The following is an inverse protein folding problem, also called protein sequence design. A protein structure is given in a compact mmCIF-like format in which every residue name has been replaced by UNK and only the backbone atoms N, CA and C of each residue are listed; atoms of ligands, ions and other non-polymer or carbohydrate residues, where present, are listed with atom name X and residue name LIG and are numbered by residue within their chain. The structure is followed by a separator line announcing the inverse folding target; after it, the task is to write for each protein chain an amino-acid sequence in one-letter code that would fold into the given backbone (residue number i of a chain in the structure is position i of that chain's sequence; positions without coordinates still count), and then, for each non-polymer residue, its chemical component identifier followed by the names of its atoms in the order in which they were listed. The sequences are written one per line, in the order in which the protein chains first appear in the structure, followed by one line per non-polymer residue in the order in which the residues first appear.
data_IF_113273568431
#
_entry.id   IF_113273568431
#
_cell.length_a   1.000
_cell.length_b   1.000
_cell.length_c   1.000
_cell.angle_alpha   90.00
_cell.angle_beta   90.00
_cell.angle_gamma   90.00
#
_symmetry.space_group_name_H-M   'P 1'
#
loop_
_entity.id
_entity.type
_entity.pdbx_description
1 polymer ?
#
# COMPACT_ATOMS: atom_id res chain seq x y z
N UNK A 1 10.85 6.77 26.91
CA UNK A 1 11.30 6.06 25.51
C UNK A 1 11.02 6.37 24.23
N UNK A 2 12.14 6.22 23.59
CA UNK A 2 12.14 7.09 22.26
C UNK A 2 12.55 6.53 20.78
N UNK A 3 11.59 6.17 19.88
CA UNK A 3 11.89 5.53 19.13
C UNK A 3 12.63 6.31 17.52
N UNK A 4 13.36 6.54 17.11
CA UNK A 4 14.00 7.06 16.10
C UNK A 4 13.34 6.13 14.82
N UNK A 5 12.50 6.50 13.96
CA UNK A 5 12.05 5.92 12.25
C UNK A 5 12.79 6.57 11.02
N UNK A 6 13.40 5.03 10.22
CA UNK A 6 13.83 5.07 9.24
C UNK A 6 13.22 5.17 8.03
N UNK A 7 12.87 5.81 7.40
CA UNK A 7 11.85 6.35 6.20
C UNK A 7 12.34 6.66 5.02
N UNK A 8 11.72 5.99 3.55
CA UNK A 8 12.53 6.28 2.21
C UNK A 8 10.78 7.53 2.20
N UNK A 9 10.11 7.51 2.49
CA UNK A 9 8.76 8.10 2.28
C UNK A 9 8.12 9.23 3.04
N UNK A 10 7.84 10.35 3.75
CA UNK A 10 7.38 10.98 4.85
C UNK A 10 6.58 12.64 4.07
N UNK A 11 5.78 13.02 4.66
CA UNK A 11 5.03 14.01 3.94
C UNK A 11 5.94 15.31 3.98
N UNK A 12 5.86 16.29 2.87
CA UNK A 12 5.42 15.64 1.86
C UNK A 12 5.49 15.22 0.38
N UNK A 13 6.83 14.18 0.60
CA UNK A 13 7.15 13.56 -0.45
C UNK A 13 6.46 11.99 0.07
N UNK A 14 5.16 11.53 0.37
CA UNK A 14 4.47 10.25 0.15
C UNK A 14 4.63 9.50 -1.37
N UNK A 15 4.61 8.76 -1.77
CA UNK A 15 4.55 8.09 -2.57
C UNK A 15 3.81 6.92 -2.89
N UNK A 16 3.54 6.19 -1.71
CA UNK A 16 3.04 4.89 -1.29
C UNK A 16 2.23 4.70 -0.07
N UNK A 17 1.64 3.24 0.07
CA UNK A 17 1.29 2.90 1.11
C UNK A 17 2.09 2.78 2.59
N UNK A 18 3.47 2.42 2.10
CA UNK A 18 4.55 2.26 3.39
C UNK A 18 4.47 3.61 3.83
N UNK A 19 5.06 5.06 2.94
CA UNK A 19 4.84 6.31 3.51
C UNK A 19 3.71 6.70 4.30
N UNK A 20 2.31 6.45 3.65
CA UNK A 20 1.06 7.30 4.79
C UNK A 20 1.21 6.17 5.87
N UNK A 21 1.53 4.39 6.13
CA UNK A 21 1.46 3.87 7.23
C UNK A 21 2.94 4.89 8.26
N UNK A 22 3.60 5.10 7.46
CA UNK A 22 4.70 5.77 8.52
C UNK A 22 3.96 6.92 9.46
N UNK A 23 3.35 7.92 8.23
CA UNK A 23 2.61 9.25 9.05
C UNK A 23 1.94 8.95 9.79
N UNK A 24 1.12 8.03 9.45
CA UNK A 24 -0.18 7.47 10.56
C UNK A 24 0.18 7.19 12.02
N UNK A 25 1.32 6.46 11.54
CA UNK A 25 1.41 5.40 12.60
C UNK A 25 2.52 6.79 13.79
N UNK A 26 3.18 6.90 13.35
CA UNK A 26 4.34 8.22 14.34
C UNK A 26 3.59 8.93 14.60
N UNK A 27 2.65 9.87 14.12
CA UNK A 27 1.40 10.77 14.81
C UNK A 27 1.02 10.07 16.14
N UNK A 28 0.57 9.03 15.53
CA UNK A 28 -0.16 8.27 16.93
C UNK A 28 0.70 7.92 18.38
N UNK A 29 2.00 7.04 17.53
CA UNK A 29 2.71 6.95 18.44
C UNK A 29 3.57 7.98 19.64
N UNK A 30 3.53 9.60 18.98
CA UNK A 30 3.87 10.68 19.58
C UNK A 30 2.88 11.29 20.77
N UNK A 31 1.75 10.56 20.37
CA UNK A 31 0.90 10.89 21.99
C UNK A 31 1.13 9.66 23.03
N UNK A 32 1.71 8.62 22.45
CA UNK A 32 2.38 7.97 23.83
C UNK A 32 3.56 7.90 24.23
N UNK A 33 4.83 8.47 23.35
CA UNK A 33 6.25 8.52 23.43
C UNK A 33 6.73 9.55 22.63
N UNK A 34 8.50 9.63 22.65
CA UNK A 34 9.16 10.52 21.50
C UNK A 34 9.02 10.00 20.30
N UNK A 35 9.20 10.74 19.14
CA UNK A 35 9.48 10.69 18.31
C UNK A 35 10.53 11.03 17.25
N UNK A 36 11.57 10.31 16.79
CA UNK A 36 12.03 11.17 15.72
C UNK A 36 12.09 10.04 14.56
N UNK A 37 12.12 11.10 13.27
CA UNK A 37 11.48 10.14 11.88
C UNK A 37 13.20 10.86 11.13
N UNK A 38 13.29 10.15 10.90
CA UNK A 38 14.70 10.22 9.50
C UNK A 38 14.21 9.92 7.96
N UNK A 39 14.32 10.84 7.20
CA UNK A 39 13.75 10.32 5.62
C UNK A 39 14.36 10.75 4.76
N UNK A 40 13.69 10.71 3.47
CA UNK A 40 14.58 11.38 2.56
C UNK A 40 13.85 12.51 2.17
N UNK A 41 14.78 13.33 1.84
CA UNK A 41 14.19 14.83 1.23
C UNK A 41 14.82 16.14 1.99
N UNK A 42 14.07 17.10 2.52
CA UNK A 42 14.53 18.47 3.10
C UNK A 42 13.82 18.77 4.18
N UNK A 43 12.59 17.93 4.43
CA UNK A 43 11.93 17.64 5.33
C UNK A 43 12.10 18.62 6.93
N UNK A 44 12.21 19.38 7.96
CA UNK A 44 12.06 20.06 8.88
C UNK A 44 11.02 20.30 9.76
N UNK A 45 10.31 18.94 10.50
CA UNK A 45 9.40 19.37 11.66
C UNK A 45 9.70 19.26 13.26
N UNK A 46 9.33 19.92 13.77
CA UNK A 46 9.36 19.95 15.37
C UNK A 46 7.94 20.36 15.86
N UNK A 47 7.33 19.02 16.29
CA UNK A 47 5.82 18.73 17.24
C UNK A 47 6.57 18.33 18.51
N UNK A 48 5.54 18.68 19.20
CA UNK A 48 5.59 17.79 20.41
C UNK A 48 5.57 16.08 20.49
N UNK A 49 6.64 15.80 21.06
CA UNK A 49 7.63 14.17 21.31
C UNK A 49 7.32 13.38 19.85
N UNK A 50 7.11 14.51 18.59
CA UNK A 50 7.72 14.04 17.27
C UNK A 50 8.92 15.02 16.18
N UNK A 51 9.63 14.83 15.86
CA UNK A 51 10.76 15.59 15.36
C UNK A 51 11.13 14.73 13.87
N UNK A 52 10.87 15.70 12.98
CA UNK A 52 11.12 14.96 11.59
C UNK A 52 12.11 15.86 10.87
N UNK A 53 13.48 14.91 10.19
CA UNK A 53 14.66 15.16 9.50
C UNK A 53 14.67 14.65 8.14
N UNK A 54 14.53 15.47 7.35
CA UNK A 54 15.20 14.83 5.72
C UNK A 54 16.71 15.16 5.64
N UNK A 55 16.49 13.98 4.77
CA UNK A 55 18.49 13.59 4.56
C UNK A 55 18.26 13.75 2.93
N UNK A 56 19.46 14.48 2.12
CA UNK A 56 19.42 13.97 0.89
C UNK A 56 20.73 12.94 0.72
N UNK A 57 20.42 12.70 -0.62
CA UNK A 57 21.62 11.75 -0.79
C UNK A 57 22.76 12.44 -1.38
N UNK A 58 24.00 12.08 -0.97
CA UNK A 58 25.42 12.73 -1.35
C UNK A 58 26.08 12.92 -2.70
N UNK A 59 25.90 14.21 -2.89
CA UNK A 59 25.91 14.59 -4.45
C UNK A 59 27.17 13.71 -5.51
N UNK A 60 26.64 13.46 -6.51
CA UNK A 60 27.15 13.16 -7.50
C UNK A 60 27.57 11.57 -8.11
N UNK A 61 26.62 10.97 -6.44
CA UNK A 61 26.85 9.09 -6.44
C UNK A 61 25.89 8.48 -7.93
N UNK A 62 24.87 9.59 -8.32
CA UNK A 62 24.45 9.58 -9.85
C UNK A 62 24.70 9.71 -11.01
N UNK A 63 25.49 10.58 -11.06
CA UNK A 63 26.15 11.30 -12.27
C UNK A 63 26.40 10.42 -13.52
N UNK A 64 27.45 9.52 -12.84
CA UNK A 64 28.22 8.25 -13.76
C UNK A 64 27.54 7.17 -14.07
N UNK A 65 26.70 7.12 -12.72
CA UNK A 65 26.18 5.50 -12.37
C UNK A 65 25.58 4.84 -13.52
N UNK A 66 25.93 3.50 -13.97
CA UNK A 66 25.03 2.71 -15.28
C UNK A 66 24.00 2.49 -14.42
N UNK A 67 23.00 2.79 -15.61
CA UNK A 67 21.51 3.00 -15.53
C UNK A 67 20.86 1.86 -14.82
N UNK A 68 20.21 2.20 -13.78
CA UNK A 68 19.36 2.09 -12.35
C UNK A 68 20.19 1.59 -11.20
N UNK A 69 21.04 2.45 -11.44
CA UNK A 69 22.35 1.65 -10.75
C UNK A 69 22.21 3.12 -9.14
N UNK A 70 22.09 4.23 -9.70
CA UNK A 70 22.06 5.61 -9.23
C UNK A 70 21.14 5.75 -8.36
N UNK A 71 19.31 5.40 -8.19
CA UNK A 71 19.19 5.43 -7.23
C UNK A 71 19.56 4.28 -5.83
N UNK A 72 19.67 3.06 -6.10
CA UNK A 72 20.56 2.53 -5.20
C UNK A 72 21.67 3.18 -4.04
N UNK A 73 22.50 3.91 -4.95
CA UNK A 73 23.79 4.39 -4.30
C UNK A 73 23.12 5.44 -3.24
N UNK A 74 22.24 6.29 -4.10
CA UNK A 74 21.41 7.41 -3.52
C UNK A 74 21.41 6.51 -1.71
N UNK A 75 20.00 6.11 -1.88
CA UNK A 75 20.13 5.18 -0.84
C UNK A 75 20.66 4.61 0.24
N UNK A 76 21.95 3.89 -0.16
CA UNK A 76 22.67 3.64 0.42
C UNK A 76 23.71 4.87 1.34
N UNK A 77 23.99 6.20 0.39
CA UNK A 77 24.35 7.21 1.08
C UNK A 77 23.91 7.78 2.05
N UNK A 78 22.32 7.91 2.28
CA UNK A 78 21.31 8.52 2.99
C UNK A 78 21.34 7.40 4.08
N UNK A 79 21.09 6.18 4.36
CA UNK A 79 21.29 4.98 5.29
C UNK A 79 22.80 5.44 6.13
N UNK A 80 24.09 5.84 5.07
CA UNK A 80 24.91 6.24 6.64
C UNK A 80 24.74 7.59 7.16
N UNK A 81 24.40 8.62 6.33
CA UNK A 81 23.68 9.71 7.14
C UNK A 81 22.63 9.61 8.49
N UNK A 82 22.09 8.55 8.18
CA UNK A 82 20.89 8.00 9.24
C UNK A 82 21.55 7.44 10.57
N UNK A 83 22.75 6.77 10.35
CA UNK A 83 23.17 5.82 11.42
C UNK A 83 24.64 6.75 12.09
N UNK A 84 24.68 7.90 11.74
CA UNK A 84 25.81 8.87 12.20
C UNK A 84 25.89 9.04 13.63
N UNK A 85 24.74 9.11 14.16
CA UNK A 85 24.21 8.96 15.42
C UNK A 85 23.27 8.69 15.98
N UNK A 86 22.74 8.43 17.50
CA UNK A 86 22.10 7.42 17.74
C UNK A 86 21.59 7.94 19.59
N UNK A 87 20.22 8.72 19.57
CA UNK A 87 19.87 8.82 20.65
C UNK A 87 18.45 8.24 21.60
N UNK A 88 18.09 7.10 20.52
CA UNK A 88 16.75 6.44 20.62
C UNK A 88 17.03 5.26 21.19
N UNK A 89 16.13 4.82 21.96
CA UNK A 89 16.26 3.11 22.61
C UNK A 89 15.83 2.09 21.58
N UNK A 90 15.10 2.76 20.64
CA UNK A 90 14.72 1.64 19.61
C UNK A 90 14.69 2.75 17.87
N UNK A 91 15.47 1.68 17.17
CA UNK A 91 15.12 1.90 15.95
C UNK A 91 14.40 1.03 15.02
N UNK A 92 13.66 1.61 13.95
CA UNK A 92 12.51 0.96 13.16
C UNK A 92 12.66 1.57 12.03
N UNK A 93 12.77 0.79 10.73
CA UNK A 93 12.79 1.06 9.63
C UNK A 93 12.12 0.34 8.60
N UNK A 94 11.24 1.08 7.05
CA UNK A 94 10.31 0.34 6.22
C UNK A 94 11.10 0.60 5.56
N UNK A 95 10.78 -0.54 4.28
CA UNK A 95 10.99 -0.70 3.25
C UNK A 95 12.84 -0.69 2.92
N UNK A 96 13.49 -1.51 2.20
CA UNK A 96 14.56 -2.13 1.95
C UNK A 96 15.73 -0.79 1.95
N UNK A 97 15.18 0.69 1.34
CA UNK A 97 15.83 1.87 0.87
C UNK A 97 16.35 2.30 2.76
N UNK A 98 16.45 1.98 3.32
CA UNK A 98 16.22 2.24 4.48
C UNK A 98 16.89 1.09 5.64
N UNK A 99 16.86 0.12 5.11
CA UNK A 99 17.03 -1.16 6.37
C UNK A 99 18.27 -1.62 6.31
N UNK A 100 19.47 -0.84 5.95
CA UNK A 100 20.87 -1.06 6.21
C UNK A 100 21.14 -0.19 7.57
N UNK A 101 20.67 0.98 7.26
CA UNK A 101 20.60 2.44 8.27
C UNK A 101 20.56 1.61 9.29
N UNK A 102 19.58 1.14 9.71
CA UNK A 102 18.81 0.47 10.68
C UNK A 102 19.60 -0.59 11.25
N UNK A 103 20.09 -1.33 10.12
CA UNK A 103 21.05 -2.72 10.43
C UNK A 103 22.22 -2.16 11.69
N UNK A 104 22.68 -1.15 10.82
CA UNK A 104 24.11 -0.59 11.05
C UNK A 104 24.14 0.39 12.59
N UNK A 105 23.16 1.08 12.94
CA UNK A 105 22.46 1.64 13.71
C UNK A 105 22.26 0.37 15.10
N UNK A 106 21.81 -0.75 14.56
CA UNK A 106 21.97 -1.98 16.12
C UNK A 106 23.47 -2.18 16.17
N UNK A 107 24.25 -2.31 15.54
CA UNK A 107 25.55 -2.65 15.72
C UNK A 107 26.30 -1.49 16.11
N UNK A 108 26.20 -0.46 15.47
CA UNK A 108 27.05 0.92 16.45
C UNK A 108 26.81 0.93 17.87
N UNK A 109 25.22 1.11 18.15
CA UNK A 109 24.54 1.71 19.21
C UNK A 109 24.25 0.63 20.07
N UNK A 110 23.87 -0.66 19.73
CA UNK A 110 23.71 -2.06 20.36
C UNK A 110 22.02 -1.69 20.97
N UNK A 111 21.42 -1.18 19.79
CA UNK A 111 19.67 -0.75 20.40
C UNK A 111 19.28 -1.70 19.72
N UNK A 112 17.60 -2.21 20.18
CA UNK A 112 16.84 -3.09 19.59
C UNK A 112 16.75 -2.54 17.84
N UNK A 113 16.39 -3.50 16.89
CA UNK A 113 16.04 -3.33 15.90
C UNK A 113 14.73 -4.19 15.15
N UNK A 114 13.55 -3.00 15.10
CA UNK A 114 12.50 -2.90 14.23
C UNK A 114 12.32 -3.25 12.82
N UNK A 115 11.57 -4.06 12.35
CA UNK A 115 11.30 -3.38 10.88
C UNK A 115 9.82 -3.99 10.62
N UNK A 116 9.31 -3.19 9.86
CA UNK A 116 7.82 -2.67 9.17
C UNK A 116 7.79 -3.68 7.46
N UNK A 117 7.22 -4.88 7.09
CA UNK A 117 7.51 -5.57 6.16
C UNK A 117 6.53 -4.84 5.08
N UNK A 118 6.19 -3.91 3.91
CA UNK A 118 5.22 -3.78 3.65
C UNK A 118 5.02 -4.31 1.91
N UNK A 119 6.27 -5.08 1.74
CA UNK A 119 5.65 -5.89 0.61
C UNK A 119 7.88 -6.68 0.57
N UNK A 120 7.89 -7.56 -0.04
CA UNK A 120 9.36 -8.52 -0.31
C UNK A 120 9.53 -8.40 -1.60
N UNK A 121 10.58 -8.07 -1.99
CA UNK A 121 11.48 -8.16 -2.83
C UNK A 121 11.31 -9.39 -4.01
N UNK A 122 11.38 -10.75 -3.07
CA UNK A 122 11.08 -12.00 -3.77
C UNK A 122 9.84 -12.15 -4.32
N UNK A 123 8.99 -11.37 -3.87
CA UNK A 123 7.29 -11.83 -3.84
C UNK A 123 6.94 -10.38 -5.39
N UNK A 124 7.91 -9.72 -5.89
CA UNK A 124 8.16 -8.51 -6.65
C UNK A 124 8.89 -8.56 -8.13
N UNK A 125 8.79 -9.68 -8.68
CA UNK A 125 9.72 -10.46 -9.42
C UNK A 125 9.97 -9.16 -10.64
N UNK A 126 8.72 -8.01 -11.19
CA UNK A 126 9.07 -7.31 -12.13
C UNK A 126 9.66 -5.73 -11.48
N UNK A 127 9.68 -5.84 -10.13
CA UNK A 127 11.03 -4.74 -10.06
C UNK A 127 12.09 -4.98 -10.68
N UNK A 128 12.63 -6.37 -11.01
CA UNK A 128 13.79 -6.03 -12.03
C UNK A 128 13.82 -5.29 -13.08
N UNK A 129 12.45 -4.87 -13.89
CA UNK A 129 12.38 -4.02 -14.72
C UNK A 129 12.30 -2.82 -14.58
N UNK A 130 12.53 -2.68 -13.17
CA UNK A 130 12.75 -0.96 -12.84
C UNK A 130 13.91 -0.98 -12.21
N UNK A 131 14.70 -1.51 -11.34
CA UNK A 131 15.40 -1.23 -10.91
C UNK A 131 16.79 -2.07 -11.75
N UNK A 132 16.49 -2.82 -12.37
CA UNK A 132 17.58 -3.51 -13.57
C UNK A 132 19.03 -4.38 -12.41
N UNK A 133 19.99 -4.53 -12.55
CA UNK A 133 20.63 -4.98 -11.50
C UNK A 133 20.60 -4.28 -9.87
N UNK A 134 20.14 -3.32 -9.82
CA UNK A 134 20.15 -3.02 -8.28
C UNK A 134 18.86 -3.53 -7.77
N UNK A 135 17.86 -4.40 -8.51
CA UNK A 135 17.31 -5.63 -8.16
C UNK A 135 17.96 -6.38 -6.90
N UNK A 136 19.19 -7.21 -7.65
CA UNK A 136 19.64 -8.20 -6.35
C UNK A 136 20.31 -7.46 -5.17
N UNK A 137 20.33 -5.99 -5.56
CA UNK A 137 20.52 -5.20 -4.08
C UNK A 137 20.24 -5.03 -3.59
N UNK A 138 18.86 -4.71 -3.64
CA UNK A 138 17.65 -4.21 -2.69
C UNK A 138 17.21 -5.67 -2.23
N UNK A 139 16.85 -7.06 -2.94
CA UNK A 139 17.05 -7.83 -2.19
C UNK A 139 17.88 -8.36 -1.26
N UNK A 140 19.24 -8.35 -1.79
CA UNK A 140 20.37 -8.99 -0.32
C UNK A 140 19.96 -7.97 0.38
N UNK A 141 20.22 -6.49 0.67
CA UNK A 141 19.79 -5.84 2.08
C UNK A 141 18.47 -6.12 2.33
N UNK A 142 17.26 -6.28 1.81
CA UNK A 142 15.90 -6.58 2.85
C UNK A 142 16.77 -8.12 3.61
N UNK A 143 16.71 -9.17 2.44
CA UNK A 143 17.26 -10.34 3.49
C UNK A 143 18.40 -9.98 4.50
N UNK A 144 19.23 -9.44 4.53
CA UNK A 144 20.44 -9.43 5.70
C UNK A 144 19.74 -8.32 6.80
N UNK A 145 18.64 -7.25 6.51
CA UNK A 145 17.72 -6.84 7.55
C UNK A 145 16.86 -7.56 8.46
N UNK A 146 15.71 -8.32 7.17
CA UNK A 146 14.88 -8.93 7.84
C UNK A 146 15.71 -10.38 8.70
N UNK A 147 16.60 -10.50 8.48
CA UNK A 147 17.38 -12.07 9.33
C UNK A 147 18.14 -11.40 10.40
N UNK A 148 18.50 -10.17 10.17
CA UNK A 148 19.10 -9.31 11.39
C UNK A 148 18.12 -8.94 12.52
N UNK A 149 16.92 -8.69 11.95
CA UNK A 149 15.98 -7.45 13.43
C UNK A 149 15.72 -8.58 15.04
N UNK A 150 15.49 -7.41 15.65
CA UNK A 150 15.13 -8.27 16.85
C UNK A 150 13.72 -8.94 16.21
N UNK A 151 13.72 -7.67 15.97
CA UNK A 151 11.61 -7.60 15.79
C UNK A 151 11.25 -7.61 14.08
N UNK A 152 10.42 -8.25 13.59
CA UNK A 152 9.95 -8.15 11.92
C UNK A 152 8.20 -8.02 12.40
N UNK A 153 7.80 -6.92 11.90
CA UNK A 153 6.25 -6.42 12.24
C UNK A 153 5.73 -6.97 10.41
N UNK A 154 4.46 -7.51 10.88
CA UNK A 154 4.25 -8.25 9.66
C UNK A 154 3.11 -7.62 9.55
N UNK A 155 2.43 -6.74 7.96
CA UNK A 155 1.47 -6.37 8.09
C UNK A 155 -0.16 -7.34 7.88
N UNK A 156 0.61 -8.46 7.78
CA UNK A 156 -0.71 -9.08 8.04
C UNK A 156 -0.26 -10.91 8.18
N UNK A 157 -1.15 -11.70 8.22
CA UNK A 157 -0.81 -13.05 8.78
C UNK A 157 0.21 -13.95 7.45
N UNK A 158 -0.99 -13.16 6.30
CA UNK A 158 -0.29 -13.50 4.72
C UNK A 158 1.37 -13.36 4.85
N UNK A 159 1.42 -11.68 4.88
CA UNK A 159 3.03 -10.90 4.95
C UNK A 159 3.38 -12.47 6.22
N UNK A 160 3.03 -12.41 6.87
CA UNK A 160 4.07 -13.31 7.78
C UNK A 160 4.13 -14.66 7.41
N UNK A 161 3.43 -15.49 6.69
CA UNK A 161 3.87 -16.53 5.71
C UNK A 161 4.72 -16.29 4.73
N UNK A 162 4.77 -15.15 4.27
CA UNK A 162 5.84 -14.82 2.91
C UNK A 162 6.98 -14.70 3.45
N UNK A 163 7.18 -13.99 4.95
CA UNK A 163 8.53 -13.88 5.37
C UNK A 163 9.42 -15.53 5.88
N UNK A 164 8.43 -15.89 6.17
CA UNK A 164 8.96 -17.12 6.88
C UNK A 164 9.21 -18.00 5.74
N UNK A 165 8.76 -18.30 4.43
CA UNK A 165 9.09 -18.51 3.08
C UNK A 165 9.76 -18.19 2.60
N UNK A 166 10.15 -16.90 2.84
CA UNK A 166 11.41 -16.09 2.16
C UNK A 166 12.62 -16.27 2.72
N UNK A 167 12.66 -16.26 3.66
CA UNK A 167 13.89 -15.46 5.19
C UNK A 167 13.92 -16.75 6.24
N UNK A 168 15.00 -16.59 6.37
CA UNK A 168 15.39 -17.97 7.62
C UNK A 168 15.21 -16.36 8.88
N UNK A 169 14.10 -16.48 9.64
CA UNK A 169 13.61 -15.86 10.50
C UNK A 169 12.61 -16.55 11.84
N UNK A 170 12.91 -16.62 12.84
CA UNK A 170 11.88 -17.38 13.59
C UNK A 170 10.69 -16.77 13.44
N UNK A 171 9.40 -17.71 13.47
CA UNK A 171 7.97 -17.19 13.97
C UNK A 171 7.75 -16.49 15.10
N UNK A 172 8.12 -16.68 16.14
CA UNK A 172 8.39 -15.84 17.87
C UNK A 172 9.06 -14.17 17.29
N UNK A 173 9.99 -14.23 16.24
CA UNK A 173 10.44 -12.73 16.24
C UNK A 173 9.53 -11.95 15.19
N UNK A 174 8.75 -12.34 14.02
CA UNK A 174 7.32 -12.20 13.29
C UNK A 174 5.98 -11.75 14.36
N UNK A 175 6.10 -10.39 14.53
CA UNK A 175 4.47 -10.34 15.03
C UNK A 175 3.92 -9.51 14.05
N UNK A 176 2.36 -9.93 13.60
CA UNK A 176 1.60 -9.63 13.11
C UNK A 176 0.52 -8.22 13.10
N UNK A 177 1.18 -6.93 12.70
CA UNK A 177 0.75 -5.72 13.59
C UNK A 177 -0.46 -5.12 12.36
N UNK A 178 -1.65 -5.57 11.77
CA UNK A 178 -1.84 -4.49 10.75
C UNK A 178 -2.04 -3.03 10.57
N UNK A 179 -1.58 -2.47 9.42
CA UNK A 179 -1.90 -1.27 8.72
C UNK A 179 -3.26 -0.49 9.64
N UNK A 180 -2.75 0.94 10.02
CA UNK A 180 -4.58 1.33 10.14
C UNK A 180 -5.43 2.02 9.16
N UNK A 181 -6.52 2.91 9.74
CA UNK A 181 -6.92 3.83 8.79
C UNK A 181 -7.43 5.01 9.52
N UNK A 182 -7.09 6.21 9.48
CA UNK A 182 -7.76 7.34 9.89
C UNK A 182 -9.42 7.81 9.73
N UNK A 183 -10.12 7.48 10.89
CA UNK A 183 -11.39 7.78 10.62
C UNK A 183 -12.19 9.20 10.73
N UNK A 184 -11.71 10.15 10.83
CA UNK A 184 -12.19 11.47 10.92
C UNK A 184 -11.68 12.12 9.63
N UNK A 185 -10.40 11.39 8.28
CA UNK A 185 -10.02 11.87 7.33
C UNK A 185 -10.93 11.18 6.51
N UNK A 186 -11.29 9.66 6.43
CA UNK A 186 -11.66 8.81 5.89
C UNK A 186 -13.28 8.02 6.21
N UNK A 187 -13.58 8.80 5.74
CA UNK A 187 -15.41 9.00 6.43
C UNK A 187 -16.11 9.23 4.93
N UNK A 188 -17.47 8.82 5.31
CA UNK A 188 -18.54 9.06 3.97
C UNK A 188 -19.05 10.57 4.17
N UNK A 189 -18.78 10.97 2.69
CA UNK A 189 -18.65 12.54 2.43
C UNK A 189 -20.26 12.80 1.53
N UNK A 190 -21.13 13.68 1.28
CA UNK A 190 -22.51 13.77 0.89
C UNK A 190 -21.89 14.56 -0.21
N UNK A 191 -20.33 15.52 -0.42
CA UNK A 191 -19.95 16.16 -1.50
C UNK A 191 -20.17 15.33 -2.80
N UNK A 192 -20.19 15.56 -3.71
CA UNK A 192 -20.54 15.17 -5.32
C UNK A 192 -19.51 16.70 -6.05
N UNK A 193 -18.65 17.49 -5.60
CA UNK A 193 -18.03 18.38 -6.21
C UNK A 193 -17.10 17.43 -7.20
N UNK A 194 -16.14 16.82 -6.74
CA UNK A 194 -14.96 15.73 -7.73
C UNK A 194 -15.87 14.85 -8.73
N UNK A 195 -16.95 14.29 -8.08
CA UNK A 195 -17.56 13.72 -9.14
C UNK A 195 -18.14 14.25 -10.20
N UNK A 196 -18.59 15.85 -10.16
CA UNK A 196 -19.30 16.24 -11.05
C UNK A 196 -17.99 17.00 -12.24
N UNK A 197 -16.86 17.76 -10.92
CA UNK A 197 -15.48 17.58 -11.70
C UNK A 197 -14.24 17.02 -13.06
N UNK A 198 -15.08 15.34 -12.64
CA UNK A 198 -14.77 14.55 -13.61
C UNK A 198 -15.18 13.86 -13.99
N UNK A 199 -16.19 14.05 -14.81
CA UNK A 199 -17.54 13.88 -15.67
C UNK A 199 -18.21 12.79 -14.54
N UNK A 200 -18.16 12.30 -13.78
CA UNK A 200 -19.21 10.94 -13.24
C UNK A 200 -20.09 11.72 -12.96
N UNK A 201 -21.48 11.23 -13.35
CA UNK A 201 -22.85 11.31 -13.53
C UNK A 201 -23.27 10.64 -11.82
N UNK A 202 -23.46 11.50 -10.75
CA UNK A 202 -23.96 11.14 -9.75
C UNK A 202 -25.10 10.26 -9.43
N UNK A 203 -26.19 10.30 -10.71
CA UNK A 203 -27.08 9.57 -10.72
C UNK A 203 -27.50 7.99 -10.96
N UNK A 204 -25.78 8.22 -11.49
CA UNK A 204 -25.93 6.35 -12.08
C UNK A 204 -25.04 6.05 -10.93
N UNK A 205 -25.30 4.52 -10.71
CA UNK A 205 -24.00 3.90 -10.11
C UNK A 205 -22.95 3.35 -10.98
N UNK A 206 -21.62 3.60 -10.19
CA UNK A 206 -20.43 3.29 -10.52
C UNK A 206 -19.44 2.53 -10.06
N UNK A 207 -18.60 1.80 -10.80
CA UNK A 207 -17.71 0.76 -10.25
C UNK A 207 -15.59 1.84 -10.45
N UNK A 208 -15.45 1.80 -8.88
CA UNK A 208 -14.43 2.91 -8.81
C UNK A 208 -13.12 1.56 -8.71
N UNK A 209 -12.29 2.15 -9.91
CA UNK A 209 -10.96 1.86 -8.77
C UNK A 209 -10.06 2.53 -8.79
N UNK A 210 -8.89 3.05 -7.51
CA UNK A 210 -8.13 3.55 -7.14
C UNK A 210 -6.61 2.86 -6.86
N UNK A 211 -5.97 3.25 -7.67
CA UNK A 211 -4.16 3.23 -7.36
C UNK A 211 -3.22 3.33 -8.61
N UNK A 212 -2.01 3.22 -8.75
CA UNK A 212 -1.27 3.12 -9.77
C UNK A 212 -1.45 2.36 -10.73
N UNK A 213 -1.11 2.21 -11.72
CA UNK A 213 -1.51 1.30 -13.26
C UNK A 213 0.25 0.76 -13.02
N UNK A 214 0.18 -0.32 -12.17
CA UNK A 214 0.84 -1.34 -12.37
C UNK A 214 0.92 -2.99 -11.90
N UNK A 215 1.45 -3.83 -12.83
CA UNK A 215 1.18 -5.16 -12.55
C UNK A 215 0.58 -5.68 -11.17
N UNK A 216 1.08 -5.41 -10.32
CA UNK A 216 1.08 -5.56 -8.74
C UNK A 216 -0.44 -4.95 -8.29
N UNK A 217 -1.11 -4.11 -8.94
CA UNK A 217 -2.72 -3.67 -8.91
C UNK A 217 -3.53 -4.49 -9.96
N UNK A 218 -3.26 -5.43 -10.97
CA UNK A 218 -3.93 -5.91 -11.73
C UNK A 218 -5.00 -5.03 -12.34
N UNK A 219 -4.56 -3.81 -12.48
CA UNK A 219 -5.87 -2.84 -13.32
C UNK A 219 -6.18 -3.38 -14.90
N UNK A 220 -5.39 -4.25 -15.43
CA UNK A 220 -5.91 -4.71 -16.79
C UNK A 220 -6.80 -5.71 -16.53
N UNK A 221 -7.09 -6.57 -15.86
CA UNK A 221 -7.75 -7.24 -15.66
C UNK A 221 -9.16 -7.11 -15.02
N UNK A 222 -9.12 -5.48 -14.33
CA UNK A 222 -10.85 -5.03 -14.67
C UNK A 222 -10.81 -4.51 -16.24
N UNK A 223 -9.62 -3.91 -16.44
CA UNK A 223 -9.90 -3.02 -18.15
C UNK A 223 -10.44 -4.27 -18.90
N UNK A 224 -10.02 -5.48 -19.09
CA UNK A 224 -10.38 -6.37 -19.70
C UNK A 224 -12.00 -7.26 -19.10
N UNK A 225 -12.14 -6.86 -17.76
CA UNK A 225 -13.83 -7.29 -17.53
C UNK A 225 -14.78 -6.22 -18.01
N UNK A 226 -14.02 -4.97 -18.33
CA UNK A 226 -15.27 -3.87 -18.21
C UNK A 226 -16.96 -3.94 -19.44
N UNK A 227 -16.31 -4.87 -20.27
CA UNK A 227 -17.08 -5.49 -21.69
C UNK A 227 -18.37 -6.29 -20.76
N UNK A 228 -17.83 -6.75 -19.68
CA UNK A 228 -18.89 -8.04 -19.10
C UNK A 228 -19.73 -7.24 -18.26
N UNK A 229 -19.25 -5.75 -17.31
CA UNK A 229 -19.74 -5.07 -16.37
C UNK A 229 -21.13 -4.40 -16.57
N UNK A 230 -22.42 -4.13 -16.58
CA UNK A 230 -23.66 -4.02 -16.37
C UNK A 230 -22.99 -2.21 -17.31
N UNK A 231 -24.04 -2.18 -18.52
CA UNK A 231 -23.63 -0.89 -19.28
C UNK A 231 -24.51 -0.07 -19.14
N UNK A 232 -25.57 -0.18 -17.67
CA UNK A 232 -26.12 0.70 -17.10
C UNK A 232 -25.16 1.78 -15.99
N UNK A 233 -24.39 1.02 -15.50
CA UNK A 233 -23.20 1.63 -14.61
C UNK A 233 -21.55 2.37 -15.15
N UNK A 234 -21.20 3.53 -14.74
CA UNK A 234 -20.38 3.79 -15.10
C UNK A 234 -18.94 2.90 -14.54
N UNK A 235 -17.65 3.13 -14.95
CA UNK A 235 -16.45 2.44 -14.48
C UNK A 235 -15.56 3.88 -14.66
N UNK A 236 -15.26 3.80 -13.30
CA UNK A 236 -14.22 5.03 -13.27
C UNK A 236 -12.89 4.71 -12.69
N UNK A 237 -12.00 4.80 -13.35
CA UNK A 237 -10.59 4.39 -13.14
C UNK A 237 -9.69 5.46 -12.80
N UNK A 238 -9.46 5.91 -11.53
CA UNK A 238 -8.60 6.72 -10.76
C UNK A 238 -7.08 6.10 -10.56
N UNK A 239 -6.85 5.91 -11.96
CA UNK A 239 -5.58 5.79 -12.18
C UNK A 239 -4.71 6.32 -12.65
N UNK A 240 -3.12 6.63 -12.31
CA UNK A 240 -1.93 7.41 -12.92
C UNK A 240 -0.53 7.00 -11.90
N UNK A 241 0.66 7.64 -12.73
CA UNK A 241 1.90 7.04 -12.22
C UNK A 241 2.07 5.40 -12.01
N UNK A 242 2.24 5.34 -13.88
CA UNK A 242 2.56 4.30 -14.52
C UNK A 242 3.91 3.42 -13.80
N UNK A 243 4.17 2.38 -13.63
CA UNK A 243 5.58 1.61 -12.95
C UNK A 243 6.53 1.82 -14.22
N UNK A 244 5.76 1.31 -15.65
CA UNK A 244 6.64 1.50 -16.78
C UNK A 244 6.15 1.84 -17.75
N UNK A 245 6.71 2.23 -18.88
CA UNK A 245 5.95 2.37 -20.42
C UNK A 245 5.10 1.66 -21.03
N UNK A 246 5.66 -0.01 -21.12
CA UNK A 246 4.94 -0.87 -21.63
C UNK A 246 3.57 -0.73 -20.86
N UNK A 247 3.20 -0.97 -19.19
CA UNK A 247 2.34 -1.52 -18.28
C UNK A 247 1.26 0.28 -19.09
N UNK A 248 2.21 1.17 -19.23
CA UNK A 248 1.43 2.41 -19.50
C UNK A 248 0.71 2.10 -20.74
N UNK A 249 1.38 1.82 -22.10
CA UNK A 249 0.96 1.38 -23.28
C UNK A 249 0.00 0.33 -23.34
N UNK A 250 -0.37 -0.71 -22.59
CA UNK A 250 -0.98 -1.83 -22.57
C UNK A 250 -2.68 -0.92 -22.10
N UNK A 251 -2.18 -0.19 -20.98
CA UNK A 251 -3.37 0.60 -20.01
C UNK A 251 -3.73 1.34 -21.20
N UNK A 252 -3.28 2.24 -21.80
CA UNK A 252 -4.14 3.77 -22.66
C UNK A 252 -4.47 2.53 -23.88
N UNK A 253 -4.11 1.29 -24.81
CA UNK A 253 -4.31 0.93 -25.86
C UNK A 253 -6.37 0.03 -25.15
N UNK A 254 -5.99 -0.81 -23.95
CA UNK A 254 -7.24 -1.32 -23.64
C UNK A 254 -8.44 -0.34 -23.12
N UNK A 255 -8.17 0.76 -23.02
CA UNK A 255 -8.95 1.73 -22.15
C UNK A 255 -9.97 2.36 -23.56
N UNK A 256 -8.92 2.90 -24.44
CA UNK A 256 -8.99 2.86 -25.82
C UNK A 256 -10.10 2.68 -27.05
N UNK A 257 -9.70 1.00 -27.08
CA UNK A 257 -10.16 0.15 -27.22
C UNK A 257 -12.28 -0.37 -27.09
N UNK A 258 -12.20 -0.17 -25.18
CA UNK A 258 -13.22 -0.18 -24.74
C UNK A 258 -14.43 1.05 -24.78
N UNK A 259 -13.90 2.21 -24.95
CA UNK A 259 -14.43 3.34 -25.24
C UNK A 259 -14.83 3.74 -26.70
N UNK A 260 -14.39 2.60 -27.68
CA UNK A 260 -15.30 2.60 -29.01
C UNK A 260 -16.31 1.94 -28.84
N UNK A 261 -17.01 1.02 -27.86
CA UNK A 261 -17.86 0.08 -27.67
C UNK A 261 -18.82 1.20 -26.53
N UNK A 262 -18.30 1.45 -25.76
CA UNK A 262 -18.70 1.95 -24.32
C UNK A 262 -17.99 2.66 -23.97
N UNK A 263 -19.10 4.19 -23.83
CA UNK A 263 -18.66 5.32 -23.67
C UNK A 263 -18.64 5.98 -22.15
N UNK A 264 -19.16 5.07 -21.51
CA UNK A 264 -19.01 5.12 -19.63
C UNK A 264 -17.83 4.89 -18.87
N UNK A 265 -16.77 4.90 -19.62
CA UNK A 265 -15.97 4.27 -18.82
C UNK A 265 -14.72 5.98 -18.56
N UNK A 266 -15.09 6.15 -17.95
CA UNK A 266 -14.00 7.44 -17.25
C UNK A 266 -12.58 7.25 -16.76
N UNK A 267 -11.48 7.29 -17.25
CA UNK A 267 -10.25 7.16 -17.09
C UNK A 267 -9.41 8.86 -16.48
N UNK A 268 -9.31 8.52 -15.31
CA UNK A 268 -8.21 10.12 -14.38
C UNK A 268 -6.89 9.63 -14.48
N UNK A 269 -5.86 9.94 -15.53
CA UNK A 269 -4.85 9.71 -15.59
C UNK A 269 -3.70 10.14 -14.49
N UNK A 270 -4.65 10.62 -13.46
CA UNK A 270 -3.83 11.71 -12.55
C UNK A 270 -3.79 10.95 -10.67
N UNK A 271 -2.86 11.45 -10.10
CA UNK A 271 -3.37 10.76 -8.41
C UNK A 271 -3.76 12.00 -8.20
N UNK A 272 -4.97 11.72 -7.67
CA UNK A 272 -5.90 12.85 -6.88
C UNK A 272 -5.66 12.99 -5.55
N UNK A 273 -5.77 14.39 -5.34
CA UNK A 273 -5.88 15.07 -3.85
C UNK A 273 -6.41 13.79 -2.98
N UNK A 274 -6.36 13.92 -1.81
CA UNK A 274 -7.23 12.43 -0.87
C UNK A 274 -8.54 12.95 -1.01
N UNK A 275 -8.74 14.22 -0.39
CA UNK A 275 -9.94 14.26 -0.53
C UNK A 275 -10.97 14.40 -1.75
N UNK A 276 -10.41 14.00 -2.67
CA UNK A 276 -11.23 13.92 -4.35
C UNK A 276 -11.41 12.39 -4.04
N UNK A 277 -10.79 11.61 -3.43
CA UNK A 277 -10.57 10.16 -3.63
C UNK A 277 -11.53 9.89 -2.75
N UNK A 278 -11.61 10.42 -1.30
CA UNK A 278 -12.56 10.25 -0.22
C UNK A 278 -13.97 10.51 -1.10
N UNK A 279 -14.45 11.37 -1.96
CA UNK A 279 -15.59 12.05 -2.49
C UNK A 279 -15.65 10.42 -3.21
N UNK A 280 -15.01 9.94 -4.23
CA UNK A 280 -15.37 9.16 -5.19
C UNK A 280 -15.64 7.52 -4.12
N UNK A 281 -14.83 7.52 -3.33
CA UNK A 281 -15.17 5.84 -2.16
C UNK A 281 -16.57 6.20 -2.30
N UNK A 282 -16.85 7.62 -1.41
CA UNK A 282 -18.30 7.65 -0.40
C UNK A 282 -19.04 7.29 -1.93
N UNK A 283 -19.25 7.53 -3.05
CA UNK A 283 -20.22 7.57 -3.76
C UNK A 283 -20.12 6.18 -4.42
N UNK A 284 -19.23 5.33 -4.57
CA UNK A 284 -19.25 4.18 -5.98
C UNK A 284 -20.32 3.43 -5.26
N UNK A 285 -20.44 2.38 -6.07
CA UNK A 285 -21.78 1.26 -5.78
C UNK A 285 -20.88 0.03 -6.01
N UNK A 286 -19.28 0.41 -6.21
CA UNK A 286 -18.63 -1.01 -5.90
C UNK A 286 -17.04 -0.50 -5.81
N UNK A 287 -16.22 -0.82 -5.14
CA UNK A 287 -14.88 -0.35 -5.12
C UNK A 287 -14.46 -1.54 -5.47
N UNK A 288 -13.57 -1.69 -6.81
CA UNK A 288 -13.02 -3.03 -7.23
C UNK A 288 -11.38 -2.91 -6.96
N UNK A 289 -10.51 -3.69 -6.22
CA UNK A 289 -9.39 -4.18 -6.25
C UNK A 289 -8.71 -5.43 -6.67
N UNK A 290 -8.53 -5.52 -7.80
CA UNK A 290 -8.19 -6.68 -8.13
C UNK A 290 -6.45 -7.20 -8.51
N UNK A 291 -6.13 -6.31 -7.52
CA UNK A 291 -5.01 -6.49 -7.07
C UNK A 291 -4.47 -8.16 -7.43
N UNK A 292 -3.03 -8.40 -7.47
CA UNK A 292 -2.75 -9.85 -8.21
C UNK A 292 -1.74 -10.30 -7.14
N UNK A 293 -1.29 -9.23 -6.08
CA UNK A 293 0.02 -9.51 -4.84
C UNK A 293 -0.53 -7.71 -4.15
N UNK A 294 -1.09 -8.34 -2.70
CA UNK A 294 -1.28 -7.68 -1.71
C UNK A 294 -1.43 -7.46 -0.39
N UNK A 295 0.06 -6.98 0.10
CA UNK A 295 0.72 -7.61 1.44
C UNK A 295 -0.20 -7.51 2.33
N UNK A 296 -1.22 -6.20 2.42
CA UNK A 296 -2.55 -5.84 3.44
C UNK A 296 -3.78 -5.56 2.59
N UNK A 297 -3.33 -4.13 1.90
CA UNK A 297 -4.63 -3.40 1.31
C UNK A 297 -5.36 -2.61 1.92
N UNK A 298 -4.36 -1.71 2.06
CA UNK A 298 -4.91 -0.38 3.07
C UNK A 298 -6.02 0.49 1.95
N UNK A 299 -6.44 0.36 0.80
CA UNK A 299 -7.15 0.95 0.16
C UNK A 299 -8.41 0.31 -0.13
N UNK A 300 -8.62 -1.02 0.81
CA UNK A 300 -9.94 -1.88 0.91
C UNK A 300 -10.40 -1.14 1.97
N UNK A 301 -9.23 -0.79 3.04
CA UNK A 301 -9.69 -0.08 4.18
C UNK A 301 -10.28 1.03 3.95
N UNK A 302 -9.82 1.97 3.02
CA UNK A 302 -10.31 3.44 2.67
C UNK A 302 -11.23 3.39 1.89
N UNK A 303 -11.44 2.52 1.48
CA UNK A 303 -12.88 2.23 0.73
C UNK A 303 -14.01 2.01 1.46
N UNK A 304 -14.11 0.91 2.54
CA UNK A 304 -14.79 0.71 3.43
C UNK A 304 -15.14 1.38 4.48
N UNK A 305 -13.91 2.68 5.11
CA UNK A 305 -14.02 3.40 6.08
C UNK A 305 -15.00 4.45 5.30
N UNK A 306 -14.92 4.59 3.93
CA UNK A 306 -15.92 5.86 3.18
C UNK A 306 -17.16 4.77 2.81
N UNK A 307 -17.49 4.17 3.13
CA UNK A 307 -18.58 3.14 3.17
C UNK A 307 -18.64 2.58 1.82
N UNK A 308 -17.91 2.56 0.76
CA UNK A 308 -18.09 1.67 -0.44
C UNK A 308 -18.07 0.57 -0.16
N UNK A 309 -19.23 -0.35 -0.96
CA UNK A 309 -18.48 -1.97 -1.42
C UNK A 309 -17.63 -2.86 -1.80
N UNK A 310 -16.70 -3.44 -1.44
CA UNK A 310 -15.49 -4.31 -2.02
C UNK A 310 -15.98 -5.15 -2.91
N UNK A 311 -15.42 -5.27 -4.20
CA UNK A 311 -15.16 -6.59 -4.78
C UNK A 311 -13.41 -6.59 -5.19
N UNK A 312 -13.07 -7.19 -4.32
CA UNK A 312 -11.63 -6.91 -4.55
C UNK A 312 -11.08 -8.94 -4.86
N UNK A 313 -9.81 -9.31 -5.81
CA UNK A 313 -9.26 -10.62 -5.68
C UNK A 313 -8.88 -10.94 -4.07
N UNK A 314 -8.91 -12.70 -3.70
CA UNK A 314 -8.53 -13.31 -2.51
C UNK A 314 -6.93 -13.33 -2.71
N UNK A 315 -6.39 -12.61 -2.62
CA UNK A 315 -5.02 -12.63 -2.98
C UNK A 315 -4.18 -12.16 -1.36
N UNK A 316 -3.18 -12.19 -0.40
CA UNK A 316 -2.50 -11.59 0.37
C UNK A 316 -3.59 -11.15 1.88
N UNK A 317 -3.11 -9.97 2.17
CA UNK A 317 -3.74 -9.43 3.37
C UNK A 317 -5.19 -8.75 3.27
N UNK A 318 -5.96 -9.10 1.75
CA UNK A 318 -6.71 -8.76 1.65
C UNK A 318 -7.84 -9.51 1.98
N UNK A 319 -7.32 -10.93 2.41
CA UNK A 319 -8.29 -12.26 2.85
C UNK A 319 -8.61 -11.67 4.45
N UNK A 320 -7.57 -10.42 5.05
CA UNK A 320 -7.61 -10.23 6.14
C UNK A 320 -8.82 -9.24 6.55
N UNK A 321 -8.70 -8.00 5.86
CA UNK A 321 -9.43 -6.85 5.44
C UNK A 321 -10.91 -7.08 5.44
N UNK A 322 -11.18 -7.71 3.91
CA UNK A 322 -12.00 -8.25 3.48
C UNK A 322 -12.77 -9.78 3.79
N UNK A 323 -14.27 -9.60 4.87
CA UNK A 323 -14.84 -10.51 5.19
C UNK A 323 -15.85 -11.17 3.80
N UNK A 324 -15.82 -12.16 3.26
CA UNK A 324 -16.47 -12.58 2.56
C UNK A 324 -18.05 -12.65 2.46
N UNK A 325 -18.90 -12.22 1.46
CA UNK A 325 -20.69 -11.98 1.96
C UNK A 325 -20.87 -11.31 3.18
N UNK A 326 -19.98 -10.65 3.95
CA UNK A 326 -20.35 -9.74 4.90
C UNK A 326 -20.13 -8.26 4.95
N UNK A 327 -18.54 -8.15 4.05
CA UNK A 327 -17.92 -6.37 4.08
C UNK A 327 -18.11 -6.54 2.68
N UNK A 328 -17.76 -7.63 2.16
CA UNK A 328 -17.32 -7.45 0.42
C UNK A 328 -17.66 -9.00 0.25
N UNK A 329 -16.80 -8.80 -1.10
CA UNK A 329 -17.23 -10.16 -2.23
C UNK A 329 -15.82 -10.27 -2.25
N UNK A 330 -14.50 -11.71 -2.08
CA UNK A 330 -13.72 -11.72 -3.14
C UNK A 330 -13.93 -12.83 -4.15
N UNK A 331 -12.72 -12.85 -5.10
CA UNK A 331 -13.14 -13.40 -6.39
C UNK A 331 -11.31 -14.17 -6.50
N UNK A 332 -12.22 -15.54 -6.73
CA UNK A 332 -11.87 -16.53 -6.47
C UNK A 332 -9.77 -16.17 -7.27
N UNK A 333 -8.70 -16.21 -6.85
CA UNK A 333 -7.65 -16.02 -7.40
C UNK A 333 -6.25 -17.50 -6.79
N UNK A 334 -6.26 -17.55 -8.55
CA UNK A 334 -4.95 -18.98 -8.48
C UNK A 334 -3.81 -18.29 -9.59
N UNK A 335 -2.81 -18.01 -8.76
CA UNK A 335 -1.71 -17.65 -9.21
C UNK A 335 -0.60 -18.55 -10.05
N UNK A 336 -0.56 -18.71 -11.57
CA UNK A 336 0.42 -19.07 -12.24
C UNK A 336 1.60 -19.90 -11.07
N UNK A 337 2.42 -21.02 -11.79
CA UNK A 337 3.61 -21.55 -11.27
C UNK A 337 4.80 -21.02 -11.91
N UNK A 338 5.05 -20.02 -12.66
CA UNK A 338 5.42 -19.85 -13.55
C UNK A 338 6.38 -18.06 -12.69
N UNK A 339 6.27 -18.05 -11.55
CA UNK A 339 6.88 -16.52 -10.63
C UNK A 339 6.81 -15.56 -11.34
N UNK A 340 5.79 -15.17 -11.96
CA UNK A 340 4.71 -14.12 -12.73
C UNK A 340 3.76 -13.47 -11.44
N UNK A 341 3.35 -14.36 -10.54
CA UNK A 341 2.07 -14.06 -9.86
C UNK A 341 0.75 -13.39 -10.56
N UNK A 342 0.60 -13.69 -11.71
CA UNK A 342 -0.24 -13.63 -13.34
C UNK A 342 -1.38 -14.42 -12.66
N UNK A 343 -2.61 -14.48 -13.04
CA UNK A 343 -3.63 -15.09 -12.79
C UNK A 343 -3.89 -16.56 -13.23
N UNK A 344 -4.00 -17.79 -13.42
CA UNK A 344 -3.58 -18.98 -13.92
C UNK A 344 -4.31 -18.67 -15.21
N UNK A 345 -5.57 -18.35 -15.25
CA UNK A 345 -6.83 -17.97 -16.34
C UNK A 345 -6.87 -16.43 -16.57
N UNK A 346 -6.52 -15.72 -16.44
CA UNK A 346 -6.61 -14.05 -16.47
C UNK A 346 -8.02 -13.59 -17.27
N UNK A 347 -8.31 -14.56 -18.45
CA UNK A 347 -9.72 -14.51 -18.92
C UNK A 347 -11.11 -15.03 -17.93
N UNK A 348 -10.61 -16.33 -17.08
CA UNK A 348 -11.84 -16.45 -16.17
C UNK A 348 -11.18 -15.17 -14.97
N UNK A 349 -10.42 -14.75 -14.29
CA UNK A 349 -10.65 -14.17 -13.35
C UNK A 349 -11.53 -12.60 -13.72
N UNK A 350 -11.29 -12.11 -14.99
CA UNK A 350 -12.05 -10.87 -15.54
C UNK A 350 -13.30 -11.55 -15.76
N UNK A 351 -13.62 -12.30 -15.90
CA UNK A 351 -15.13 -12.46 -15.71
C UNK A 351 -15.63 -12.89 -14.80
N UNK A 352 -14.91 -13.37 -13.67
CA UNK A 352 -15.34 -13.65 -12.35
C UNK A 352 -15.69 -12.49 -11.92
N UNK A 353 -14.53 -11.28 -11.79
CA UNK A 353 -14.58 -10.14 -11.47
C UNK A 353 -15.85 -9.68 -11.92
N UNK A 354 -15.89 -9.26 -13.11
CA UNK A 354 -17.30 -8.67 -14.05
C UNK A 354 -18.63 -9.38 -13.10
N UNK A 355 -18.65 -10.36 -13.00
CA UNK A 355 -19.89 -11.44 -12.51
C UNK A 355 -20.16 -11.05 -10.66
N UNK A 356 -19.02 -10.64 -10.29
CA UNK A 356 -19.19 -10.12 -8.66
C UNK A 356 -19.49 -8.69 -8.67
N UNK A 357 -18.83 -7.84 -9.70
CA UNK A 357 -19.31 -6.60 -9.62
C UNK A 357 -20.45 -6.62 -9.94
N UNK A 358 -21.35 -7.06 -10.99
CA UNK A 358 -22.27 -6.82 -10.95
C UNK A 358 -23.77 -7.26 -10.26
N UNK A 359 -23.46 -8.62 -9.66
CA UNK A 359 -23.92 -8.79 -8.09
C UNK A 359 -24.00 -7.76 -7.42
N UNK A 360 -23.22 -6.94 -7.09
CA UNK A 360 -23.11 -5.95 -5.98
C UNK A 360 -24.33 -4.58 -7.19
N UNK A 361 -23.43 -4.20 -7.86
CA UNK A 361 -24.57 -3.04 -8.76
C UNK A 361 -26.17 -3.15 -9.09
N UNK A 362 -26.48 -4.52 -9.06
CA UNK A 362 -28.26 -4.75 -8.95
C UNK A 362 -28.49 -5.04 -7.89
N UNK A 363 -27.82 -5.14 -6.80
CA UNK A 363 -28.54 -4.97 -5.47
C UNK A 363 -28.57 -4.37 -4.70
N UNK A 364 -28.86 -3.28 -4.25
CA UNK A 364 -29.28 -1.90 -3.00
C UNK A 364 -29.02 -2.29 -1.81
N UNK A 365 -29.86 -3.80 -1.28
CA UNK A 365 -29.51 -4.14 -0.41
C UNK A 365 -28.22 -4.85 0.36
N UNK A 366 -27.64 -5.06 -1.02
CA UNK A 366 -26.34 -6.26 -0.65
C UNK A 366 -25.34 -5.15 -0.59
N UNK A 367 -25.08 -3.99 -1.48
CA UNK A 367 -24.83 -2.49 -1.03
C UNK A 367 -24.66 -1.36 0.17
N UNK A 368 -25.91 -1.48 0.64
CA UNK A 368 -26.19 -1.37 2.20
C UNK A 368 -25.34 -2.01 2.85
N UNK A 369 -25.96 -3.66 2.66
CA UNK A 369 -25.30 -4.48 4.06
C UNK A 369 -23.62 -4.37 4.01
N UNK A 370 -23.07 -4.24 2.73
CA UNK A 370 -21.40 -4.22 2.71
C UNK A 370 -21.30 -2.97 2.91
N UNK A 371 -21.54 -1.76 2.64
CA UNK A 371 -21.37 -0.65 3.21
C UNK A 371 -21.09 -0.46 4.72
N UNK A 372 -22.44 -0.94 5.07
CA UNK A 372 -22.11 -0.53 6.73
C UNK A 372 -21.30 -1.37 7.57
N UNK A 373 -21.19 -2.85 7.36
CA UNK A 373 -20.29 -3.83 8.27
C UNK A 373 -19.03 -2.87 7.33
N UNK A 374 -18.85 -2.98 6.23
CA UNK A 374 -17.55 -2.59 6.18
C UNK A 374 -16.91 -1.55 6.92
N UNK A 375 -17.73 -0.21 7.17
CA UNK A 375 -17.50 0.79 7.66
C UNK A 375 -17.58 0.73 9.24
N UNK A 376 -18.07 0.06 10.20
CA UNK A 376 -18.08 -0.65 11.29
C UNK A 376 -16.82 -1.69 11.23
N UNK A 377 -16.16 -2.74 10.45
CA UNK A 377 -15.16 -3.38 10.34
C UNK A 377 -13.48 -2.67 10.05
N UNK A 378 -14.38 -0.96 9.72
CA UNK A 378 -12.62 -0.26 9.22
C UNK A 378 -12.66 0.29 10.90
N UNK A 379 -13.45 0.77 11.33
CA UNK A 379 -13.44 1.63 12.99
C UNK A 379 -13.26 0.25 14.36
N UNK A 380 -13.64 -0.66 14.15
CA UNK A 380 -13.45 -1.71 15.03
C UNK A 380 -12.17 -2.42 14.85
N UNK A 381 -11.44 -2.34 14.09
CA UNK A 381 -10.31 -3.68 13.76
C UNK A 381 -9.09 -2.57 13.29
N UNK A 382 -9.13 -1.62 12.62
CA UNK A 382 -8.33 -1.19 11.78
C UNK A 382 -7.76 0.50 12.29
N UNK A 383 -8.14 0.74 13.57
CA UNK A 383 -7.86 2.13 13.89
C UNK A 383 -6.16 2.41 14.18
N UNK A 384 -5.33 3.52 13.58
CA UNK A 384 -4.61 3.81 14.07
C UNK A 384 -3.58 4.14 15.51
N UNK A 385 -4.59 4.34 16.28
CA UNK A 385 -4.49 4.44 17.50
C UNK A 385 -3.79 2.89 18.78
N UNK A 386 -5.28 1.98 17.40
CA UNK A 386 -5.02 0.73 18.04
C UNK A 386 -3.70 -0.01 18.14
N UNK A 387 -3.33 0.22 16.40
CA UNK A 387 -1.94 -0.20 15.77
C UNK A 387 -0.54 0.27 16.76
N UNK A 388 -0.77 1.93 16.80
CA UNK A 388 0.20 2.36 17.32
C UNK A 388 0.55 1.89 19.30
N UNK A 389 -0.86 1.26 20.03
CA UNK A 389 -0.52 0.69 21.01
C UNK A 389 -0.05 -1.08 20.90
N UNK A 390 -0.24 -1.44 20.02
CA UNK A 390 0.08 -2.74 19.85
C UNK A 390 1.69 -2.65 19.31
N UNK A 391 2.18 -1.81 18.59
CA UNK A 391 3.57 -1.02 17.76
C UNK A 391 4.43 -1.12 19.19
N UNK A 392 3.78 -0.38 20.46
CA UNK A 392 4.29 0.35 21.61
C UNK A 392 4.26 -0.46 22.33
N UNK A 393 3.45 -1.43 22.78
CA UNK A 393 3.59 -2.90 23.46
C UNK A 393 4.94 -3.57 23.34
N UNK A 394 5.15 -3.53 21.33
CA UNK A 394 6.62 -4.29 20.85
C UNK A 394 7.62 -3.98 21.53
N UNK A 395 7.23 -2.69 21.41
CA UNK A 395 9.09 -1.65 21.69
C UNK A 395 9.38 -2.30 22.98
N UNK A 396 7.91 -1.71 24.28
CA UNK A 396 8.37 -1.93 25.65
C UNK A 396 9.00 -3.63 25.86
N UNK A 397 8.73 -4.57 25.06
CA UNK A 397 9.26 -6.04 25.56
C UNK A 397 10.60 -5.98 24.52
N UNK A 398 11.19 -5.02 24.29
CA UNK A 398 12.62 -5.02 23.08
C UNK A 398 13.64 -4.28 24.28
N UNK A 399 13.11 -2.98 24.75
CA UNK A 399 14.09 -2.64 25.65
C UNK A 399 13.58 -3.05 26.78
N UNK A 400 15.13 -3.30 27.69
CA UNK A 400 14.82 -3.94 28.89
C UNK A 400 15.24 -2.95 30.13
#
# INVERSE_FOLDING_TARGET
MKVVFYTNEYPPYVYGGAGVAVEYLTRELAKLMDVEVRCFGDQRVKKPRLQVTGYKPWPGLSKDAQKGFGKALEALSVNLEFCKNNTADIVHCHTWYTNLGAFFAKLLFKVPFVLTTHSLEPHRPWKREQLGGAYDLSSWVEKTAIEAADAVIAVSAGMKKDVMACYNVPASKIHVIHNGIDLQEYRPSSSTAALRKWGIDPARPYVLFVGRITRQKGIIHLVNAIPRIDPAAQVVLCAGAPDTKEIAAEMAAGVARIQKTRKNVIWIEKMLPKSEVIELYSHAAAFCCPSIYEPFGIINVEAMACGAPVVASAVGGILEVVVPEKTGLLVPFQVKKDGTYEPRDPGKFSRDLAAALNRVLRSPALRKKFADAGRRRAETQFSWAGVAKKTHALYRSLVK
#
